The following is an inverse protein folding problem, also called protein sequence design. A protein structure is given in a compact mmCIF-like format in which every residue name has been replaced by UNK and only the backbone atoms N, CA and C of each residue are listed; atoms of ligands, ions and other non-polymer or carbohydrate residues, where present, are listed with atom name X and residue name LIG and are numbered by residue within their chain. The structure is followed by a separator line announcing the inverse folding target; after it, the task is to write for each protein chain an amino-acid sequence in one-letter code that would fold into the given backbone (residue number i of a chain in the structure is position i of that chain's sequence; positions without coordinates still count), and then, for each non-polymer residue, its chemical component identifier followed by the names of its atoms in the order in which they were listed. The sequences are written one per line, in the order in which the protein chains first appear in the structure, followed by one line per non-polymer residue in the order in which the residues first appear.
data_IF_569880919485
#
_entry.id   IF_569880919485
#
_cell.length_a   1.000
_cell.length_b   1.000
_cell.length_c   1.000
_cell.angle_alpha   90.00
_cell.angle_beta   90.00
_cell.angle_gamma   90.00
#
_symmetry.space_group_name_H-M   'P 1'
#
loop_
_entity.id
_entity.type
_entity.pdbx_description
1 polymer ?
#
# COMPACT_ATOMS: atom_id res chain seq x y z
N UNK A 1 -8.61 2.10 -31.41
CA UNK A 1 -8.86 4.28 -31.51
C UNK A 1 -10.03 4.32 -30.09
N UNK A 2 -9.65 4.56 -28.71
CA UNK A 2 -10.66 4.97 -28.40
C UNK A 2 -9.92 6.16 -27.41
N UNK A 3 -10.67 7.14 -27.16
CA UNK A 3 -10.02 8.39 -27.36
C UNK A 3 -10.27 8.37 -25.77
N UNK A 4 -8.93 8.66 -24.78
CA UNK A 4 -8.89 9.64 -23.39
C UNK A 4 -9.35 10.92 -23.67
N UNK A 5 -10.78 10.92 -23.11
CA UNK A 5 -11.18 12.29 -22.93
C UNK A 5 -10.62 13.49 -21.47
N UNK A 6 -9.43 14.12 -21.78
CA UNK A 6 -8.94 13.99 -20.28
C UNK A 6 -9.94 15.59 -19.79
N UNK A 7 -10.37 15.78 -18.72
CA UNK A 7 -11.10 16.70 -18.39
C UNK A 7 -9.80 17.57 -17.58
N UNK A 8 -10.37 19.05 -17.50
CA UNK A 8 -9.92 20.33 -17.38
C UNK A 8 -9.47 20.33 -16.00
N UNK A 9 -8.37 20.61 -15.54
CA UNK A 9 -7.51 20.93 -14.41
C UNK A 9 -8.25 22.10 -13.41
N UNK A 10 -9.47 22.96 -14.04
CA UNK A 10 -9.76 24.37 -13.44
C UNK A 10 -9.97 24.51 -12.66
N UNK A 11 -11.61 23.56 -12.10
CA UNK A 11 -12.47 23.31 -11.20
C UNK A 11 -12.13 22.61 -10.22
N UNK A 12 -11.23 22.63 -9.45
CA UNK A 12 -10.70 22.58 -7.37
C UNK A 12 -10.40 23.79 -6.83
N UNK A 13 -11.54 24.95 -6.95
CA UNK A 13 -11.88 25.76 -6.16
C UNK A 13 -13.37 25.53 -5.45
N UNK A 14 -13.34 25.30 -3.86
CA UNK A 14 -14.53 25.85 -3.47
C UNK A 14 -15.46 25.19 -3.73
N UNK A 15 -15.73 23.90 -2.58
CA UNK A 15 -16.78 23.13 -2.26
C UNK A 15 -17.06 23.87 -0.39
N UNK A 16 -18.23 24.05 -0.07
CA UNK A 16 -18.57 24.11 1.14
C UNK A 16 -18.20 22.76 1.89
N UNK A 17 -17.95 22.68 3.25
CA UNK A 17 -17.76 21.66 4.07
C UNK A 17 -19.29 20.80 4.33
N UNK A 18 -20.27 21.64 3.86
CA UNK A 18 -21.10 20.44 3.75
C UNK A 18 -22.21 19.72 2.99
N UNK A 19 -21.18 19.34 2.13
CA UNK A 19 -21.60 18.53 0.80
C UNK A 19 -20.77 17.12 1.06
N UNK A 20 -20.18 16.79 1.88
CA UNK A 20 -19.71 15.33 1.93
C UNK A 20 -21.08 14.20 2.44
N UNK A 21 -21.78 14.58 2.14
CA UNK A 21 -23.10 13.58 2.37
C UNK A 21 -22.91 12.38 1.01
N UNK A 22 -22.55 11.06 1.32
CA UNK A 22 -23.07 10.36 0.56
C UNK A 22 -21.81 10.11 -1.12
N UNK A 23 -21.02 9.95 -0.95
CA UNK A 23 -20.22 9.13 -1.86
C UNK A 23 -20.47 7.53 -1.14
N UNK A 24 -21.10 6.85 -2.38
CA UNK A 24 -21.36 5.20 -2.04
C UNK A 24 -20.31 4.88 -2.12
N UNK A 25 -19.54 4.22 -0.58
CA UNK A 25 -18.41 2.94 -0.52
C UNK A 25 -17.88 2.15 -1.55
N UNK A 26 -18.89 2.06 -2.76
CA UNK A 26 -18.54 1.63 -3.90
C UNK A 26 -17.83 1.45 -5.03
N UNK A 27 -16.29 2.40 -4.45
CA UNK A 27 -15.42 2.54 -5.36
C UNK A 27 -14.09 1.90 -5.22
N UNK A 28 -14.33 0.90 -3.87
CA UNK A 28 -13.00 0.00 -3.53
C UNK A 28 -14.02 -1.05 -4.24
N UNK A 29 -12.73 -1.35 -5.23
CA UNK A 29 -13.08 -2.82 -6.58
C UNK A 29 -13.30 -3.55 -5.66
N UNK A 30 -14.55 -4.45 -4.78
CA UNK A 30 -14.53 -5.40 -4.22
C UNK A 30 -14.18 -6.28 -4.41
N UNK A 31 -12.69 -7.45 -5.10
CA UNK A 31 -12.61 -8.35 -5.14
C UNK A 31 -13.59 -9.55 -4.56
N UNK A 32 -14.25 -9.82 -5.46
CA UNK A 32 -15.26 -10.64 -4.64
C UNK A 32 -14.32 -11.80 -4.02
N UNK A 33 -14.62 -11.94 -2.70
CA UNK A 33 -14.09 -13.06 -1.81
C UNK A 33 -14.00 -14.55 -2.48
N UNK A 34 -14.72 -15.13 -3.26
CA UNK A 34 -14.24 -16.12 -3.94
C UNK A 34 -13.23 -15.76 -4.82
N UNK A 35 -12.83 -15.19 -5.85
CA UNK A 35 -11.61 -14.63 -6.46
C UNK A 35 -10.21 -15.11 -5.30
N UNK A 36 -10.30 -15.29 -3.99
CA UNK A 36 -9.32 -15.40 -3.13
C UNK A 36 -9.08 -17.03 -2.81
N UNK A 37 -10.27 -17.38 -2.89
CA UNK A 37 -10.47 -18.62 -2.28
C UNK A 37 -10.06 -19.69 -2.86
N UNK A 38 -9.81 -19.81 -4.33
CA UNK A 38 -9.16 -20.85 -4.79
C UNK A 38 -7.96 -20.33 -5.97
N UNK A 39 -6.84 -20.01 -5.90
CA UNK A 39 -5.48 -20.05 -6.17
C UNK A 39 -4.35 -21.27 -6.71
N UNK A 40 -4.86 -22.08 -8.02
CA UNK A 40 -4.18 -22.90 -7.73
C UNK A 40 -2.96 -23.29 -7.54
N UNK A 41 -2.29 -22.01 -7.60
CA UNK A 41 -0.82 -21.81 -7.26
C UNK A 41 -0.76 -20.49 -6.02
N UNK A 42 -0.90 -20.57 -4.99
CA UNK A 42 -1.04 -19.22 -4.09
C UNK A 42 0.48 -19.11 -3.27
N UNK A 43 1.58 -19.85 -3.79
CA UNK A 43 3.00 -19.74 -3.65
C UNK A 43 3.86 -19.07 -4.44
N UNK A 44 3.04 -19.36 -6.09
CA UNK A 44 3.25 -18.33 -7.50
C UNK A 44 2.90 -17.24 -6.96
N UNK A 45 1.99 -16.89 -6.91
CA UNK A 45 1.11 -15.44 -5.99
C UNK A 45 1.58 -14.53 -5.46
N UNK A 46 1.48 -15.43 -3.87
CA UNK A 46 2.31 -14.47 -3.01
C UNK A 46 3.71 -14.00 -3.51
N UNK A 47 4.66 -14.86 -3.59
CA UNK A 47 5.87 -15.17 -4.03
C UNK A 47 6.02 -14.04 -5.05
N UNK A 48 5.44 -13.38 -6.76
CA UNK A 48 5.25 -12.93 -6.99
C UNK A 48 4.95 -10.77 -6.89
N UNK A 49 3.80 -11.35 -5.16
CA UNK A 49 3.59 -9.94 -4.69
C UNK A 49 4.82 -9.86 -3.63
N UNK A 50 5.24 -9.96 -3.08
CA UNK A 50 6.43 -10.06 -2.02
C UNK A 50 7.75 -9.61 -3.38
N UNK A 51 7.97 -10.08 -3.94
CA UNK A 51 9.32 -9.48 -4.87
C UNK A 51 8.56 -8.16 -5.75
N UNK A 52 7.50 -8.13 -5.81
CA UNK A 52 6.97 -6.83 -6.67
C UNK A 52 6.63 -5.85 -5.54
N UNK A 53 6.31 -5.90 -4.78
CA UNK A 53 5.89 -5.15 -3.31
C UNK A 53 7.20 -4.44 -2.06
N UNK A 54 7.95 -5.47 -2.08
CA UNK A 54 8.38 -5.23 -1.28
C UNK A 54 10.31 -4.87 -1.52
N UNK A 55 11.08 -4.28 -1.09
CA UNK A 55 12.69 -4.22 -1.48
C UNK A 55 13.55 -5.11 -0.29
N UNK A 56 13.85 -6.16 -0.94
CA UNK A 56 14.23 -7.22 -0.27
C UNK A 56 15.90 -7.29 -0.06
N UNK A 57 16.80 -7.60 0.58
CA UNK A 57 18.34 -7.13 1.03
C UNK A 57 18.77 -8.60 0.74
N UNK A 58 18.34 -9.91 1.12
CA UNK A 58 18.48 -11.18 0.59
C UNK A 58 17.17 -11.66 -0.10
N UNK A 59 16.77 -12.12 -1.28
CA UNK A 59 15.78 -12.92 -1.75
C UNK A 59 15.34 -14.15 -1.08
N UNK A 60 14.08 -14.43 -0.91
CA UNK A 60 13.77 -15.40 -0.38
C UNK A 60 13.57 -16.68 -1.64
N UNK A 61 13.97 -17.57 -1.08
CA UNK A 61 13.58 -18.69 -2.07
C UNK A 61 12.44 -19.76 -1.80
N UNK A 62 12.24 -20.07 -0.54
CA UNK A 62 10.89 -20.88 -0.45
C UNK A 62 9.33 -18.98 0.10
N UNK A 63 8.23 -19.54 0.04
CA UNK A 63 7.57 -18.56 -0.09
C UNK A 63 6.80 -18.65 1.42
N UNK A 64 6.66 -19.87 1.81
CA UNK A 64 5.86 -20.03 3.17
C UNK A 64 6.98 -21.82 3.43
N UNK A 65 6.59 -22.08 4.81
CA UNK A 65 7.02 -23.25 5.15
C UNK A 65 6.25 -23.22 6.69
N UNK A 66 5.18 -24.62 6.60
CA UNK A 66 4.83 -24.44 7.79
C UNK A 66 4.02 -26.18 8.30
N UNK A 67 3.99 -26.10 9.36
CA UNK A 67 3.53 -27.51 9.90
C UNK A 67 1.77 -27.57 10.79
N UNK A 68 0.69 -28.00 10.68
CA UNK A 68 -0.47 -27.20 10.98
C UNK A 68 -0.24 -27.80 11.81
N UNK A 69 0.18 -29.13 12.45
CA UNK A 69 0.00 -30.34 13.74
C UNK A 69 0.66 -29.45 14.99
N UNK A 70 1.75 -28.71 14.40
CA UNK A 70 2.51 -27.59 15.54
C UNK A 70 1.97 -26.10 15.66
N UNK A 71 0.56 -26.18 14.23
CA UNK A 71 0.66 -24.45 14.60
C UNK A 71 1.90 -23.77 13.75
N UNK A 72 2.70 -23.87 13.38
CA UNK A 72 4.18 -23.27 13.30
C UNK A 72 4.20 -22.87 11.25
N UNK A 73 3.77 -21.54 11.42
CA UNK A 73 3.74 -20.75 10.41
C UNK A 73 4.69 -19.98 9.85
N UNK A 74 5.54 -20.35 8.37
CA UNK A 74 6.71 -19.36 8.22
C UNK A 74 6.66 -18.50 6.67
N UNK A 75 6.92 -17.38 6.70
CA UNK A 75 6.65 -16.85 5.66
C UNK A 75 7.86 -16.54 4.87
N UNK A 76 8.69 -16.43 3.68
CA UNK A 76 9.52 -15.88 2.73
C UNK A 76 10.75 -16.79 4.15
N UNK A 77 11.25 -17.46 4.62
CA UNK A 77 11.71 -17.60 5.73
C UNK A 77 13.07 -17.74 5.63
N UNK A 78 13.71 -17.67 4.45
CA UNK A 78 15.43 -17.56 4.03
C UNK A 78 15.86 -16.34 3.25
N UNK A 79 14.29 -15.08 3.28
CA UNK A 79 14.84 -14.00 2.87
C UNK A 79 15.27 -12.97 4.13
N UNK A 80 15.33 -11.85 3.54
CA UNK A 80 15.67 -10.52 4.57
C UNK A 80 15.74 -9.49 4.27
N UNK A 81 14.81 -8.36 4.83
CA UNK A 81 14.36 -6.93 4.22
C UNK A 81 14.38 -5.93 6.00
N UNK A 82 14.81 -5.22 5.67
CA UNK A 82 14.40 -4.17 6.45
C UNK A 82 13.58 -3.28 6.19
N UNK A 83 12.47 -3.04 7.45
CA UNK A 83 11.39 -2.64 7.55
C UNK A 83 11.05 -0.72 7.38
N UNK A 84 12.59 -0.24 7.64
CA UNK A 84 12.73 1.17 7.85
C UNK A 84 13.07 1.65 6.31
N UNK A 85 13.74 0.27 5.02
CA UNK A 85 14.23 0.67 4.08
C UNK A 85 12.90 0.71 3.33
N UNK A 86 11.41 -0.26 3.59
CA UNK A 86 10.81 -0.13 3.06
C UNK A 86 9.43 0.83 3.20
N UNK A 87 9.65 1.39 4.36
CA UNK A 87 8.44 2.48 4.60
C UNK A 87 9.02 3.92 4.54
N UNK A 88 10.64 4.06 4.50
CA UNK A 88 10.95 5.49 4.88
C UNK A 88 11.83 5.31 3.11
N UNK A 89 12.98 5.00 3.59
CA UNK A 89 14.42 4.94 2.38
C UNK A 89 14.11 5.04 0.80
N UNK A 90 12.77 3.63 0.52
CA UNK A 90 12.97 3.78 -0.86
C UNK A 90 12.23 4.97 -1.52
N UNK A 91 11.16 5.47 -0.69
CA UNK A 91 10.29 6.93 -0.72
C UNK A 91 11.18 7.82 -0.48
N UNK A 92 12.16 7.83 0.46
CA UNK A 92 12.78 9.15 0.32
C UNK A 92 13.58 9.39 -0.82
N UNK A 93 14.24 7.82 -1.27
CA UNK A 93 14.36 8.22 -2.73
C UNK A 93 14.30 8.39 -4.12
N UNK A 94 12.68 8.36 -3.77
CA UNK A 94 12.32 8.43 -5.31
C UNK A 94 11.42 9.75 -5.35
N UNK A 95 10.81 9.74 -4.23
CA UNK A 95 9.56 10.89 -3.69
C UNK A 95 10.04 11.49 -2.41
N UNK A 96 11.33 12.48 -2.12
CA UNK A 96 11.44 13.13 -1.07
C UNK A 96 10.33 13.89 -0.58
N UNK A 97 9.99 14.58 -1.61
CA UNK A 97 9.11 15.70 -1.00
C UNK A 97 7.42 15.21 -0.43
N UNK A 98 7.30 14.03 -0.80
CA UNK A 98 5.87 13.79 -0.41
C UNK A 98 6.02 13.59 0.83
N UNK A 99 4.40 14.26 1.44
CA UNK A 99 4.02 13.88 2.99
C UNK A 99 4.37 12.92 3.74
N UNK A 100 4.81 12.02 4.21
CA UNK A 100 5.34 10.70 5.47
C UNK A 100 3.80 10.96 5.93
N UNK A 101 4.39 11.83 7.17
CA UNK A 101 3.46 11.87 8.16
C UNK A 101 2.88 13.65 8.22
N UNK A 102 1.33 13.44 7.99
CA UNK A 102 0.69 14.31 8.52
C UNK A 102 -0.04 14.26 10.06
N UNK A 103 0.93 15.30 10.66
CA UNK A 103 0.70 15.20 12.49
C UNK A 103 -0.48 15.84 12.53
N UNK A 104 -1.81 15.84 12.94
CA UNK A 104 -2.53 16.61 13.81
C UNK A 104 -2.16 16.87 15.49
N UNK A 105 -2.35 18.54 15.74
CA UNK A 105 -1.50 18.51 16.79
C UNK A 105 -3.18 18.42 17.97
N UNK A 106 -3.25 18.51 19.49
CA UNK A 106 -3.99 18.70 20.62
C UNK A 106 -5.10 19.64 19.65
N UNK A 107 -4.98 20.59 19.98
CA UNK A 107 -5.23 22.06 19.28
C UNK A 107 -5.94 21.86 17.76
N UNK A 108 -7.12 22.34 17.60
CA UNK A 108 -7.68 21.85 16.38
C UNK A 108 -7.35 22.98 15.65
N UNK A 109 -6.71 22.69 14.23
CA UNK A 109 -6.24 23.38 13.05
C UNK A 109 -4.83 23.58 13.15
N UNK A 110 -3.94 23.02 14.20
CA UNK A 110 -2.25 22.81 14.03
C UNK A 110 -2.27 21.51 13.51
N UNK A 111 -1.64 21.50 12.52
CA UNK A 111 -0.83 20.58 11.87
C UNK A 111 0.64 20.42 11.29
N UNK A 112 1.34 19.21 11.23
CA UNK A 112 2.59 19.18 10.65
C UNK A 112 2.93 18.47 9.87
N UNK A 113 3.54 18.34 8.85
CA UNK A 113 3.88 17.94 7.82
C UNK A 113 5.16 17.77 7.63
N UNK A 114 5.25 16.13 8.03
CA UNK A 114 7.04 15.50 7.95
C UNK A 114 6.77 14.74 6.42
N UNK A 115 7.93 15.32 5.63
CA UNK A 115 7.80 14.72 4.45
C UNK A 115 9.02 12.98 4.53
N UNK A 116 9.21 12.63 3.47
CA UNK A 116 9.75 11.21 3.51
C UNK A 116 11.33 11.67 4.09
N UNK A 117 12.30 13.11 3.66
CA UNK A 117 13.55 13.56 3.60
C UNK A 117 13.71 14.19 4.53
N UNK A 118 12.67 14.99 5.17
CA UNK A 118 12.99 15.90 6.75
C UNK A 118 11.35 16.57 6.94
#
# INVERSE_FOLDING_TARGET
RAELQQQPRASLQQQPRASLQQQPRASLQQQPRASLQQQPRPDEFWGRLARSRLEWQKEFQVVRDHDMEKSAFRWFPDGQLNVSVNCVDRHARQHPDRVALLWEKDEPGQEERVTYSH
#
